data_IF_418150584017
#
_entry.id   IF_418150584017
#
_cell.length_a   1.000
_cell.length_b   1.000
_cell.length_c   1.000
_cell.angle_alpha   90.00
_cell.angle_beta   90.00
_cell.angle_gamma   90.00
#
_symmetry.space_group_name_H-M   'P 1'
#
loop_
_entity.id
_entity.type
_entity.pdbx_description
1 polymer ?
#
# COMPACT_ATOMS: atom_id res chain seq x y z
N UNK A 1 19.56 4.37 -3.26
CA UNK A 1 18.51 4.86 -3.24
C UNK A 1 17.52 4.28 -3.15
N UNK A 2 16.11 4.87 -3.34
CA UNK A 2 14.50 4.29 -2.78
C UNK A 2 14.33 3.39 -3.33
N UNK A 3 14.96 3.49 -5.19
CA UNK A 3 14.41 2.01 -5.75
C UNK A 3 14.97 1.42 -5.72
N UNK A 4 16.20 1.01 -5.05
CA UNK A 4 17.34 0.24 -4.88
C UNK A 4 16.75 -0.66 -3.72
N UNK A 5 16.01 0.37 -2.82
CA UNK A 5 15.17 -0.82 -1.75
C UNK A 5 14.29 -1.21 -2.05
N UNK A 6 13.07 -0.65 -2.53
CA UNK A 6 12.42 -1.24 -3.11
C UNK A 6 12.04 -2.23 -4.12
N UNK A 7 12.94 -2.39 -4.76
CA UNK A 7 13.75 -3.56 -5.62
C UNK A 7 14.11 -4.69 -4.95
N UNK A 8 15.21 -4.73 -3.35
CA UNK A 8 15.17 -5.72 -2.88
C UNK A 8 14.27 -5.98 -1.79
N UNK A 9 12.75 -5.31 -1.74
CA UNK A 9 11.67 -5.49 -0.98
C UNK A 9 10.87 -6.72 -1.88
N UNK A 10 11.07 -6.40 -3.56
CA UNK A 10 10.01 -7.23 -4.23
C UNK A 10 10.95 -8.52 -4.27
N UNK A 11 12.43 -8.62 -4.28
CA UNK A 11 12.92 -9.61 -4.60
C UNK A 11 12.98 -10.71 -3.22
N UNK A 12 12.58 -9.85 -2.12
CA UNK A 12 12.70 -10.72 -0.61
C UNK A 12 11.45 -11.58 -1.19
N UNK A 13 10.83 -11.61 -2.40
CA UNK A 13 9.75 -12.57 -1.96
C UNK A 13 10.28 -14.45 -2.68
N UNK A 14 11.17 -14.18 -2.80
CA UNK A 14 11.98 -15.39 -3.62
C UNK A 14 12.75 -15.94 -2.75
N UNK A 15 12.87 -15.42 -1.14
CA UNK A 15 13.37 -16.02 0.24
C UNK A 15 12.36 -17.27 0.59
N UNK A 16 12.53 -17.75 1.79
CA UNK A 16 11.57 -18.40 2.55
C UNK A 16 10.37 -16.98 3.18
N UNK A 17 10.64 -16.08 3.20
CA UNK A 17 9.69 -14.68 3.57
C UNK A 17 8.70 -14.66 2.25
N UNK A 18 7.60 -14.32 3.15
CA UNK A 18 6.27 -13.89 2.59
C UNK A 18 5.59 -12.64 2.61
N UNK A 19 5.90 -11.90 1.39
CA UNK A 19 5.37 -10.23 1.58
C UNK A 19 4.31 -9.95 0.79
N UNK A 20 3.20 -9.54 1.24
CA UNK A 20 1.84 -9.68 0.32
C UNK A 20 1.38 -7.93 0.76
N UNK A 21 1.08 -7.30 -0.75
CA UNK A 21 0.48 -6.00 -0.45
C UNK A 21 -1.01 -5.94 0.00
N UNK A 22 -1.45 -4.71 0.63
CA UNK A 22 -2.68 -5.04 1.05
C UNK A 22 -3.41 -3.37 0.77
N UNK A 23 -3.79 -3.06 -0.13
CA UNK A 23 -4.30 -1.47 -0.57
C UNK A 23 -5.48 -1.52 0.24
N UNK A 24 -5.25 -0.47 1.31
CA UNK A 24 -6.70 -0.67 2.23
C UNK A 24 -7.88 0.71 1.25
N UNK A 25 -7.66 1.12 0.57
CA UNK A 25 -8.23 1.65 -0.03
C UNK A 25 -8.15 1.37 -1.39
N UNK A 26 -9.63 1.08 -2.41
CA UNK A 26 -9.16 0.63 -4.11
C UNK A 26 -10.82 1.26 -4.67
N UNK A 27 -10.51 1.81 -6.07
CA UNK A 27 -11.45 1.61 -6.82
C UNK A 27 -11.71 0.81 -7.97
N UNK A 28 -10.65 0.16 -8.12
CA UNK A 28 -10.30 -0.88 -8.83
C UNK A 28 -11.41 -1.63 -9.15
N UNK A 29 -11.58 -1.73 -10.72
CA UNK A 29 -12.84 -2.61 -11.13
C UNK A 29 -12.21 -4.07 -12.15
N UNK A 30 -11.39 -3.83 -12.06
CA UNK A 30 -10.53 -5.30 -13.05
C UNK A 30 -11.44 -6.30 -13.26
N UNK A 31 -11.17 -6.98 -12.15
CA UNK A 31 -12.17 -8.36 -12.19
C UNK A 31 -13.61 -8.04 -12.68
N UNK A 32 -14.58 -7.24 -11.99
CA UNK A 32 -15.66 -6.75 -12.82
C UNK A 32 -15.54 -7.10 -13.96
N UNK A 33 -14.91 -5.74 -14.29
CA UNK A 33 -14.79 -6.04 -15.90
C UNK A 33 -14.41 -6.97 -17.04
N UNK A 34 -13.74 -8.00 -16.56
CA UNK A 34 -12.91 -9.25 -17.04
C UNK A 34 -14.21 -10.19 -17.02
N UNK A 35 -14.83 -10.01 -15.96
CA UNK A 35 -16.14 -10.83 -15.71
C UNK A 35 -17.31 -10.56 -17.00
N UNK A 36 -17.34 -9.46 -17.16
CA UNK A 36 -18.68 -8.37 -17.84
C UNK A 36 -19.55 -8.01 -16.90
N UNK A 37 -19.66 -7.49 -15.70
CA UNK A 37 -20.10 -6.97 -14.79
C UNK A 37 -20.29 -5.66 -15.21
N UNK A 38 -20.90 -4.71 -15.34
CA UNK A 38 -21.71 -3.49 -15.43
C UNK A 38 -21.67 -3.00 -14.06
N UNK A 39 -20.82 -3.19 -12.98
CA UNK A 39 -20.75 -2.88 -11.78
C UNK A 39 -20.77 -1.47 -11.46
N UNK A 40 -21.82 -0.85 -10.75
CA UNK A 40 -21.13 0.63 -10.12
C UNK A 40 -19.84 0.61 -8.83
N UNK A 41 -19.94 -0.41 -8.38
CA UNK A 41 -19.25 -1.42 -7.08
C UNK A 41 -17.62 -1.35 -7.36
N UNK A 42 -16.68 -0.97 -6.80
CA UNK A 42 -15.30 -1.91 -6.63
C UNK A 42 -15.64 -3.25 -7.00
N UNK A 43 -14.08 -3.90 -6.89
CA UNK A 43 -13.84 -5.11 -7.11
C UNK A 43 -14.18 -5.85 -5.92
N UNK A 44 -13.45 -5.39 -4.81
CA UNK A 44 -13.99 -5.69 -3.17
C UNK A 44 -14.89 -5.44 -2.66
N UNK A 45 -15.79 -4.28 -2.95
CA UNK A 45 -17.30 -4.37 -2.56
C UNK A 45 -17.74 -5.97 -2.91
N UNK A 46 -17.57 -5.76 -4.53
CA UNK A 46 -18.43 -7.06 -5.40
C UNK A 46 -17.73 -8.65 -4.46
N UNK A 47 -16.57 -8.64 -3.96
CA UNK A 47 -16.24 -9.79 -3.43
C UNK A 47 -16.82 -9.84 -2.25
N UNK A 48 -16.52 -8.94 -1.40
CA UNK A 48 -17.28 -9.08 -0.24
C UNK A 48 -18.74 -9.49 -0.42
N UNK A 49 -19.68 -9.84 -0.92
CA UNK A 49 -20.83 -10.14 -1.42
C UNK A 49 -20.88 -11.49 -1.76
N UNK A 50 -19.94 -12.12 -2.55
CA UNK A 50 -19.73 -13.00 -3.58
C UNK A 50 -19.07 -14.24 -2.36
N UNK A 51 -17.87 -13.87 -2.18
CA UNK A 51 -17.12 -14.66 -1.49
C UNK A 51 -17.85 -15.35 0.31
N UNK A 52 -18.05 -16.52 0.38
CA UNK A 52 -17.88 -16.94 1.69
C UNK A 52 -16.64 -16.92 2.52
N UNK A 53 -16.67 -17.04 3.88
CA UNK A 53 -15.56 -16.69 4.97
C UNK A 53 -14.36 -17.95 4.83
N UNK A 54 -13.39 -17.49 4.39
CA UNK A 54 -11.96 -18.37 3.95
C UNK A 54 -12.10 -18.79 2.47
N UNK A 55 -13.06 -18.05 1.81
CA UNK A 55 -12.77 -18.34 0.04
C UNK A 55 -11.67 -17.00 -0.36
N UNK A 56 -11.23 -17.55 -1.82
CA UNK A 56 -10.44 -16.49 -2.10
C UNK A 56 -10.74 -17.05 -4.08
N UNK A 57 -10.26 -15.56 -4.62
CA UNK A 57 -10.44 -15.56 -6.30
C UNK A 57 -9.31 -16.39 -6.70
N UNK A 58 -9.17 -16.74 -7.70
CA UNK A 58 -7.94 -17.35 -8.46
C UNK A 58 -7.47 -15.79 -8.91
N UNK A 59 -5.96 -16.49 -9.27
CA UNK A 59 -4.83 -14.98 -8.61
C UNK A 59 -5.43 -14.44 -10.65
N UNK A 60 -5.05 -13.48 -10.21
CA UNK A 60 -5.34 -12.47 -11.62
C UNK A 60 -3.83 -11.45 -12.06
N UNK A 61 -3.34 -11.35 -13.15
CA UNK A 61 -2.14 -10.33 -13.07
C UNK A 61 -2.59 -9.32 -13.20
N UNK A 62 -1.95 -8.65 -12.37
CA UNK A 62 -1.77 -6.69 -11.97
C UNK A 62 -1.97 -6.26 -13.92
N UNK A 63 -2.82 -5.85 -13.85
CA UNK A 63 -2.99 -4.85 -15.08
C UNK A 63 -1.91 -4.01 -14.79
N UNK A 64 -1.05 -3.87 -15.88
CA UNK A 64 0.04 -3.29 -16.48
C UNK A 64 -0.34 -1.91 -16.56
N UNK A 65 -1.20 -1.34 -15.89
CA UNK A 65 -1.46 -0.09 -15.71
C UNK A 65 -0.37 1.23 -15.54
N UNK A 66 0.77 0.61 -14.32
CA UNK A 66 2.02 0.62 -13.33
C UNK A 66 2.99 1.10 -14.65
N UNK A 67 3.32 0.74 -15.81
CA UNK A 67 3.86 0.79 -16.98
C UNK A 67 4.22 2.56 -17.64
N UNK A 68 3.39 3.84 -16.95
CA UNK A 68 3.88 5.13 -17.14
C UNK A 68 4.29 5.68 -15.64
N UNK A 69 5.57 4.88 -14.61
CA UNK A 69 6.53 5.54 -14.16
C UNK A 69 7.10 6.63 -15.10
N UNK A 70 6.19 7.82 -15.30
CA UNK A 70 6.85 9.46 -15.47
C UNK A 70 7.71 9.86 -14.30
N UNK A 71 8.74 8.87 -13.83
CA UNK A 71 9.65 9.09 -13.52
C UNK A 71 10.17 10.10 -14.63
N UNK A 72 10.63 11.80 -14.33
CA UNK A 72 11.33 12.69 -15.16
C UNK A 72 12.65 12.43 -14.56
N UNK A 73 13.25 11.50 -15.00
CA UNK A 73 14.43 11.14 -15.00
C UNK A 73 15.29 12.18 -15.93
N UNK A 74 16.32 12.87 -14.93
CA UNK A 74 17.13 13.70 -15.70
C UNK A 74 18.21 12.74 -16.63
N UNK A 75 18.06 13.22 -17.29
CA UNK A 75 18.32 12.43 -18.63
C UNK A 75 20.09 12.14 -18.49
N UNK A 76 20.20 10.69 -19.13
CA UNK A 76 21.48 9.95 -19.01
C UNK A 76 21.92 9.05 -17.74
N UNK A 77 20.79 8.41 -17.33
CA UNK A 77 21.54 7.72 -15.35
C UNK A 77 20.96 6.68 -16.46
N UNK A 78 21.61 5.97 -17.45
CA UNK A 78 22.12 4.08 -17.65
C UNK A 78 21.51 2.75 -16.68
N UNK A 79 22.24 3.56 -15.26
CA UNK A 79 22.19 2.59 -14.19
C UNK A 79 21.02 2.86 -13.56
N UNK A 80 20.09 3.86 -13.35
CA UNK A 80 18.75 4.16 -12.90
C UNK A 80 17.76 3.27 -14.02
N UNK A 81 18.27 3.51 -15.12
CA UNK A 81 17.02 2.98 -16.34
C UNK A 81 16.89 1.33 -16.04
N UNK A 82 18.19 0.76 -15.64
CA UNK A 82 18.68 -0.69 -15.62
C UNK A 82 17.30 -1.01 -14.31
N UNK A 83 18.07 -0.10 -12.81
CA UNK A 83 16.62 -0.58 -11.73
C UNK A 83 15.53 -0.59 -12.21
N UNK A 84 14.91 0.84 -12.67
CA UNK A 84 13.80 0.94 -13.08
C UNK A 84 13.13 -0.47 -14.21
N UNK A 85 13.57 -0.89 -15.49
CA UNK A 85 13.31 -2.24 -15.99
C UNK A 85 13.25 -3.45 -15.09
N UNK A 86 14.11 -3.46 -13.77
CA UNK A 86 14.27 -4.73 -13.54
C UNK A 86 13.08 -4.34 -12.24
N UNK A 87 12.56 -3.49 -11.63
CA UNK A 87 10.94 -3.35 -10.87
C UNK A 87 10.40 -3.40 -12.17
N UNK A 88 10.12 -2.84 -13.02
CA UNK A 88 8.85 -3.08 -13.82
C UNK A 88 8.60 -4.67 -14.20
N UNK A 89 9.88 -5.36 -14.46
CA UNK A 89 10.16 -6.79 -15.11
C UNK A 89 9.06 -7.68 -13.43
N UNK A 90 9.64 -7.28 -12.62
CA UNK A 90 9.02 -7.82 -10.78
C UNK A 90 7.78 -7.19 -10.73
N UNK A 91 6.91 -6.38 -10.96
CA UNK A 91 6.13 -5.60 -10.88
C UNK A 91 4.87 -6.54 -11.92
N UNK A 92 5.64 -6.66 -13.02
CA UNK A 92 4.81 -7.64 -14.25
C UNK A 92 4.26 -9.05 -13.04
N UNK A 93 5.27 -9.67 -12.18
CA UNK A 93 4.92 -11.23 -11.49
C UNK A 93 3.85 -10.75 -10.22
N UNK A 94 3.50 -9.79 -10.02
CA UNK A 94 2.19 -9.66 -9.12
C UNK A 94 0.93 -9.97 -9.59
N UNK A 95 0.19 -10.68 -9.09
CA UNK A 95 -0.99 -11.22 -9.15
C UNK A 95 -1.73 -10.51 -7.85
N UNK A 96 -2.95 -10.37 -8.29
CA UNK A 96 -4.40 -9.82 -7.51
C UNK A 96 -5.14 -10.91 -7.11
N UNK A 97 -5.44 -11.00 -5.78
CA UNK A 97 -6.31 -11.94 -5.16
C UNK A 97 -7.41 -11.37 -4.15
N UNK A 98 -8.53 -11.45 -4.29
CA UNK A 98 -9.06 -11.17 -3.18
C UNK A 98 -9.60 -12.41 -2.46
N UNK A 99 -10.00 -12.07 -1.23
CA UNK A 99 -9.35 -13.14 0.23
C UNK A 99 -10.84 -12.66 1.30
N UNK A 100 -11.80 -13.38 1.61
CA UNK A 100 -12.88 -13.11 3.05
C UNK A 100 -12.22 -14.05 4.24
N UNK A 101 -11.41 -13.26 4.69
CA UNK A 101 -10.88 -14.11 6.16
C UNK A 101 -11.92 -14.63 6.87
N UNK A 102 -13.08 -13.76 7.19
CA UNK A 102 -14.16 -13.95 8.20
C UNK A 102 -15.18 -13.42 7.39
N UNK A 103 -16.79 -13.72 7.93
CA UNK A 103 -17.94 -14.01 7.06
C UNK A 103 -18.83 -12.24 7.47
N UNK A 104 -18.09 -11.80 9.12
CA UNK A 104 -18.17 -10.24 9.46
C UNK A 104 -17.14 -9.21 8.71
N UNK A 105 -15.93 -9.65 7.81
CA UNK A 105 -15.31 -8.83 7.31
C UNK A 105 -15.45 -8.47 5.95
N UNK A 106 -14.97 -7.86 5.41
CA UNK A 106 -15.15 -7.27 3.53
C UNK A 106 -14.07 -8.34 3.42
N UNK A 107 -13.76 -8.47 1.72
CA UNK A 107 -13.03 -9.31 1.07
C UNK A 107 -11.71 -8.05 1.67
N UNK A 108 -10.67 -9.14 1.05
CA UNK A 108 -8.89 -7.83 1.43
C UNK A 108 -8.99 -8.01 0.18
N UNK A 109 -8.06 -7.10 -0.78
CA UNK A 109 -7.31 -7.28 -1.78
C UNK A 109 -6.31 -7.46 -1.77
N UNK A 110 -5.31 -8.37 -1.84
CA UNK A 110 -4.30 -8.82 -1.83
C UNK A 110 -3.40 -8.77 -3.34
N UNK A 111 -2.27 -7.97 -3.13
CA UNK A 111 -1.79 -8.28 -4.26
C UNK A 111 -0.17 -9.27 -4.21
N UNK A 112 -0.11 -10.36 -4.53
CA UNK A 112 0.89 -11.12 -3.92
C UNK A 112 1.85 -11.85 -5.28
N UNK A 113 3.03 -12.23 -4.70
CA UNK A 113 4.33 -12.11 -6.10
C UNK A 113 3.76 -13.80 -6.15
N UNK A 114 4.32 -13.55 -7.45
CA UNK A 114 3.97 -14.98 -8.87
C UNK A 114 4.57 -15.93 -8.13
N UNK A 115 5.93 -16.14 -7.01
CA UNK A 115 6.03 -17.21 -6.47
C UNK A 115 5.55 -17.53 -4.93
N UNK A 116 5.01 -16.86 -5.01
CA UNK A 116 4.09 -17.20 -3.42
C UNK A 116 2.31 -17.93 -4.10
N UNK A 117 1.68 -16.96 -5.34
CA UNK A 117 0.66 -17.80 -5.31
C UNK A 117 0.59 -18.97 -6.43
N UNK A 118 1.72 -19.46 -6.65
CA UNK A 118 2.07 -20.88 -7.68
C UNK A 118 2.53 -21.76 -6.66
N UNK A 119 2.97 -21.46 -5.53
CA UNK A 119 3.17 -22.49 -4.48
C UNK A 119 1.90 -21.96 -3.72
N UNK A 120 1.14 -23.85 -3.57
CA UNK A 120 -0.14 -23.84 -2.70
C UNK A 120 0.29 -24.10 -1.08
N UNK A 121 1.05 -24.27 -1.03
CA UNK A 121 1.76 -24.78 0.28
C UNK A 121 2.23 -23.16 0.99
N UNK A 122 2.87 -21.99 0.37
CA UNK A 122 2.87 -21.09 0.56
C UNK A 122 2.04 -19.77 1.03
N UNK A 123 0.74 -19.92 -0.31
CA UNK A 123 -0.24 -19.40 -0.58
C UNK A 123 -1.34 -20.05 0.90
N UNK A 124 -1.81 -21.40 1.09
CA UNK A 124 -2.14 -21.70 2.43
C UNK A 124 -1.65 -21.14 4.00
N UNK A 125 -0.58 -20.97 3.91
CA UNK A 125 0.28 -19.82 5.24
C UNK A 125 0.31 -18.77 5.11
N UNK A 126 -0.04 -18.12 4.00
CA UNK A 126 -0.14 -16.57 3.54
C UNK A 126 -2.14 -16.62 4.32
N UNK A 127 -2.79 -16.81 4.27
CA UNK A 127 -4.15 -16.97 4.07
C UNK A 127 -4.32 -17.41 5.79
N UNK A 128 -4.06 -18.40 6.29
CA UNK A 128 -3.70 -19.00 7.49
C UNK A 128 -3.48 -17.35 8.52
N UNK A 129 -2.29 -17.18 8.36
CA UNK A 129 -1.54 -15.83 9.24
C UNK A 129 -2.38 -14.65 8.51
N UNK A 130 -3.21 -14.45 7.37
CA UNK A 130 -3.95 -13.19 7.76
C UNK A 130 -5.13 -13.62 8.16
N UNK A 131 -5.83 -14.83 8.05
CA UNK A 131 -7.04 -14.89 8.87
C UNK A 131 -7.02 -14.70 10.47
N UNK A 132 -5.68 -15.35 11.12
CA UNK A 132 -4.95 -14.91 12.48
C UNK A 132 -4.61 -13.70 12.94
N UNK A 133 -4.68 -12.95 12.16
CA UNK A 133 -4.27 -11.27 12.22
C UNK A 133 -5.67 -10.63 12.03
N UNK A 134 -6.45 -11.42 11.52
CA UNK A 134 -8.27 -10.39 11.61
C UNK A 134 -8.95 -11.18 12.60
N UNK A 135 -8.67 -11.54 12.91
CA UNK A 135 -9.52 -12.38 14.30
C UNK A 135 -10.27 -11.07 15.34
N UNK A 136 -9.76 -9.88 15.33
CA UNK A 136 -10.41 -9.17 16.49
C UNK A 136 -11.77 -8.84 15.54
N UNK A 137 -12.70 -9.13 16.62
CA UNK A 137 -13.89 -7.90 16.38
C UNK A 137 -14.12 -6.68 16.13
N UNK A 138 -14.51 -6.09 15.10
CA UNK A 138 -14.80 -4.55 14.95
C UNK A 138 -13.29 -3.93 14.46
N UNK A 139 -12.26 -5.03 13.80
CA UNK A 139 -10.84 -4.55 13.10
C UNK A 139 -11.30 -4.85 11.73
N UNK A 140 -11.68 -4.38 10.95
CA UNK A 140 -12.10 -4.76 9.27
C UNK A 140 -10.73 -4.94 8.47
N UNK A 141 -9.28 -5.11 9.10
CA UNK A 141 -8.39 -5.36 8.81
C UNK A 141 -7.35 -5.82 9.48
N UNK A 142 -6.50 -6.40 8.99
CA UNK A 142 -5.16 -6.94 10.02
C UNK A 142 -4.79 -6.23 10.76
N UNK A 143 -4.57 -7.01 12.02
CA UNK A 143 -4.55 -6.18 12.99
C UNK A 143 -2.77 -5.31 12.79
N UNK A 144 -1.92 -6.03 12.92
CA UNK A 144 -0.56 -5.28 12.50
C UNK A 144 -0.88 -3.68 11.33
N UNK A 145 -1.66 -3.64 10.57
CA UNK A 145 -1.86 -2.66 9.64
C UNK A 145 -2.82 -1.75 10.27
N UNK A 146 -3.72 -2.02 11.39
CA UNK A 146 -4.70 -1.12 12.23
C UNK A 146 -3.56 -0.48 13.45
N UNK A 147 -2.48 -0.96 13.63
CA UNK A 147 -1.89 -0.39 14.28
C UNK A 147 -1.13 0.51 13.94
N UNK A 148 -0.59 0.25 12.80
CA UNK A 148 0.42 0.86 12.12
C UNK A 148 -0.33 2.62 11.42
N UNK A 149 -1.40 2.30 11.50
CA UNK A 149 -2.38 3.39 11.00
C UNK A 149 -2.57 4.53 12.33
N UNK A 150 -3.12 3.45 13.38
CA UNK A 150 -3.09 4.03 14.58
C UNK A 150 -1.78 5.05 14.89
N UNK A 151 -0.64 4.62 15.01
CA UNK A 151 0.45 5.09 15.28
C UNK A 151 0.68 6.12 14.36
N UNK A 152 0.38 6.17 12.99
CA UNK A 152 1.26 7.19 12.34
C UNK A 152 -0.03 8.42 12.50
N UNK A 153 -1.40 7.99 12.71
CA UNK A 153 -2.19 9.30 13.39
C UNK A 153 -2.07 10.43 14.87
N UNK A 154 -1.52 9.44 15.66
CA UNK A 154 -1.13 9.64 16.46
C UNK A 154 -0.07 10.67 16.30
N UNK A 155 0.99 9.82 16.00
CA UNK A 155 1.90 10.92 15.22
C UNK A 155 1.65 12.16 14.07
N UNK A 156 0.45 12.48 13.62
CA UNK A 156 -0.12 13.01 12.90
C UNK A 156 -0.62 14.51 13.75
N UNK A 157 -0.74 14.08 15.06
CA UNK A 157 -1.48 14.80 16.02
C UNK A 157 -0.68 15.59 17.02
N UNK A 158 0.35 14.93 16.81
CA UNK A 158 1.88 15.77 17.66
C UNK A 158 2.26 16.62 16.68
N UNK A 159 2.38 16.49 15.19
CA UNK A 159 2.93 17.64 14.11
C UNK A 159 3.01 18.90 14.78
N UNK A 160 1.39 19.43 14.59
CA UNK A 160 0.91 20.77 15.07
C UNK A 160 1.89 21.66 16.65
N UNK A 161 2.40 20.36 17.41
CA UNK A 161 3.38 20.98 19.08
C UNK A 161 4.70 20.85 18.49
N UNK A 162 4.93 19.89 17.46
CA UNK A 162 6.69 19.50 17.32
C UNK A 162 6.66 20.62 16.37
N UNK A 163 5.71 21.29 15.21
CA UNK A 163 5.97 22.48 14.64
C UNK A 163 6.46 23.49 15.67
N UNK A 164 5.30 23.76 16.03
CA UNK A 164 5.30 24.93 17.42
C UNK A 164 6.84 25.14 18.10
N UNK A 165 7.50 23.81 18.43
CA UNK A 165 8.36 23.92 19.36
C UNK A 165 9.85 23.89 18.29
N UNK A 166 9.37 23.62 16.72
CA UNK A 166 10.76 23.60 15.92
C UNK A 166 10.22 25.46 15.75
N UNK A 167 9.85 26.17 15.14
CA UNK A 167 9.80 27.11 15.22
C UNK A 167 9.99 28.13 16.22
N UNK A 168 9.97 28.14 17.33
CA UNK A 168 10.08 28.73 18.50
C UNK A 168 11.85 28.50 18.54
N UNK A 169 12.34 27.84 18.43
CA UNK A 169 13.66 27.37 18.28
C UNK A 169 14.34 27.50 17.26
N UNK A 170 14.14 28.01 16.42
CA UNK A 170 14.64 28.73 14.93
C UNK A 170 14.08 30.06 15.80
N UNK A 171 13.35 30.95 16.06
CA UNK A 171 13.35 31.99 16.05
C UNK A 171 14.37 32.73 17.21
N UNK A 172 14.34 31.63 18.23
CA UNK A 172 15.49 31.94 19.36
C UNK A 172 16.63 31.87 18.73
N UNK A 173 17.27 31.18 18.13
CA UNK A 173 18.61 31.02 17.03
C UNK A 173 19.06 32.04 16.19
N UNK A 174 17.84 32.56 15.57
CA UNK A 174 18.03 33.76 14.34
C UNK A 174 17.66 35.22 14.84
N UNK A 175 16.90 35.30 15.56
CA UNK A 175 16.26 36.71 15.93
C UNK A 175 15.60 36.90 15.08
N UNK A 176 15.35 36.58 13.71
CA UNK A 176 14.40 36.76 12.74
C UNK A 176 12.87 36.51 12.43
N UNK A 177 11.90 36.85 12.81
CA UNK A 177 10.38 36.75 12.55
C UNK A 177 10.23 36.16 11.07
N UNK A 178 10.60 36.91 10.23
CA UNK A 178 10.30 36.73 9.04
C UNK A 178 10.54 35.05 8.91
N UNK A 179 11.59 34.43 9.31
CA UNK A 179 12.17 32.99 8.66
C UNK A 179 10.74 32.51 9.25
N UNK A 180 10.49 32.84 10.66
CA UNK A 180 9.22 31.82 10.81
C UNK A 180 7.91 32.05 10.42
N UNK A 181 7.65 33.13 9.60
CA UNK A 181 6.48 32.70 8.46
C UNK A 181 6.59 32.62 6.67
N UNK A 182 7.94 32.40 6.52
CA UNK A 182 8.39 31.78 5.17
C UNK A 182 8.38 29.93 5.76
N UNK A 183 8.72 29.49 6.85
CA UNK A 183 8.64 27.91 7.43
C UNK A 183 7.00 27.74 7.48
N UNK A 184 6.18 28.41 8.21
CA UNK A 184 4.96 28.44 8.05
C UNK A 184 3.85 28.04 7.25
N UNK A 185 4.29 29.07 6.08
CA UNK A 185 3.78 28.91 4.90
C UNK A 185 4.05 27.75 3.81
N UNK A 186 5.38 27.46 3.38
CA UNK A 186 5.79 26.34 2.82
C UNK A 186 4.99 25.14 3.38
N UNK A 187 5.05 24.31 4.38
CA UNK A 187 4.13 23.39 5.03
C UNK A 187 2.78 23.34 5.29
N UNK A 188 2.12 24.82 5.34
CA UNK A 188 0.92 24.37 5.43
C UNK A 188 0.06 24.28 4.31
N UNK A 189 0.52 23.87 3.17
CA UNK A 189 -0.51 23.65 1.90
C UNK A 189 -0.39 21.82 1.80
N UNK A 190 0.12 20.88 2.56
CA UNK A 190 0.51 19.88 2.42
C UNK A 190 -0.88 19.17 3.31
N UNK A 191 -0.76 19.88 4.62
CA UNK A 191 -2.09 19.28 5.51
C UNK A 191 -3.68 19.31 5.57
N UNK A 192 -3.68 20.25 4.78
CA UNK A 192 -5.27 21.04 4.78
C UNK A 192 -5.75 20.21 3.36
N UNK A 193 -5.50 19.26 2.81
CA UNK A 193 -5.46 18.18 1.77
C UNK A 193 -6.79 16.99 1.79
N UNK A 194 -6.95 17.04 2.76
CA UNK A 194 -7.22 15.35 3.94
C UNK A 194 -8.64 15.85 3.95
N UNK A 195 -9.41 15.87 3.56
CA UNK A 195 -11.01 15.70 3.75
C UNK A 195 -11.61 14.06 2.61
#
# INVERSE_FOLDING_TARGET
SFLTAYKTVLEASKSNKIWVSLPKYTTRQELGKSLGWASRYDDRALMTFILSAGEYTAPIPLEKTAQKWHLALLEDDQKLDKVVNEITSLLEKIHVVYYKPHSWMPALRLEIPYSVVTNKSRLSILFQGLRYQCGASGIMEPYPLFMADRMVKHLGRAMPAFRQASTRRIIELYEEEDFSEIFFTMHGYRTEGGH
#
